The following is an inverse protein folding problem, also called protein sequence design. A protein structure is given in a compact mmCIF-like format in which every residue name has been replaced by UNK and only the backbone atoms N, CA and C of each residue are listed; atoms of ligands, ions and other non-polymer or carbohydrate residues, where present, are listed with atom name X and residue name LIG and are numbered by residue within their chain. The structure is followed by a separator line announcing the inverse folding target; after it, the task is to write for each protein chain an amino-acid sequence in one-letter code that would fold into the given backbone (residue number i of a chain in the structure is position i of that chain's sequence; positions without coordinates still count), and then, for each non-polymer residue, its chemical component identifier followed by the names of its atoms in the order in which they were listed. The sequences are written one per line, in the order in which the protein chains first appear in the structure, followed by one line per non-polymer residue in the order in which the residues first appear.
data_IF_361019338322
#
_entry.id   IF_361019338322
#
_cell.length_a   1.000
_cell.length_b   1.000
_cell.length_c   1.000
_cell.angle_alpha   90.00
_cell.angle_beta   90.00
_cell.angle_gamma   90.00
#
_symmetry.space_group_name_H-M   'P 1'
#
loop_
_entity.id
_entity.type
_entity.pdbx_description
1 polymer ?
#
# COMPACT_ATOMS: atom_id res chain seq x y z
N UNK A 1 -36.64 -2.93 19.30
CA UNK A 1 -36.20 -3.12 18.02
C UNK A 1 -34.50 -2.57 18.33
N UNK A 2 -33.63 -3.10 18.35
CA UNK A 2 -31.63 -2.71 18.69
C UNK A 2 -31.44 -3.07 17.41
N UNK A 3 -31.24 -2.81 16.23
CA UNK A 3 -30.55 -2.82 14.95
C UNK A 3 -28.91 -2.61 15.10
N UNK A 4 -28.51 -3.29 15.80
CA UNK A 4 -27.07 -3.40 15.36
C UNK A 4 -26.66 -4.18 14.25
N UNK A 5 -25.97 -3.08 13.38
CA UNK A 5 -25.53 -3.68 11.95
C UNK A 5 -23.57 -3.48 12.12
N UNK A 6 -23.33 -4.20 12.27
CA UNK A 6 -21.55 -4.29 12.56
C UNK A 6 -21.34 -4.48 10.52
N UNK A 7 -20.82 -3.16 9.74
CA UNK A 7 -20.40 -3.52 9.30
C UNK A 7 -19.38 -4.40 8.90
N UNK A 8 -19.76 -5.30 7.88
CA UNK A 8 -19.17 -6.43 7.94
C UNK A 8 -17.55 -6.41 6.98
N UNK A 9 -16.49 -6.93 7.76
CA UNK A 9 -14.98 -6.88 7.27
C UNK A 9 -14.82 -7.49 5.92
N UNK A 10 -15.31 -7.35 4.70
CA UNK A 10 -14.97 -8.32 3.71
C UNK A 10 -13.53 -8.43 3.59
N UNK A 11 -12.73 -9.62 4.21
CA UNK A 11 -11.84 -10.10 4.05
C UNK A 11 -12.11 -10.80 2.44
N UNK A 12 -12.02 -9.85 1.22
CA UNK A 12 -11.33 -10.71 0.11
C UNK A 12 -9.69 -11.58 0.22
N UNK A 13 -10.12 -12.61 0.45
CA UNK A 13 -9.46 -13.50 0.19
C UNK A 13 -9.19 -14.10 -1.32
N UNK A 14 -8.70 -13.18 -1.73
CA UNK A 14 -7.94 -13.42 -3.31
C UNK A 14 -6.45 -14.06 -2.68
N UNK A 15 -6.22 -15.27 -3.69
CA UNK A 15 -5.08 -15.87 -3.64
C UNK A 15 -3.98 -15.20 -4.37
N UNK A 16 -3.46 -14.10 -3.33
CA UNK A 16 -2.48 -13.37 -3.89
C UNK A 16 -1.04 -14.33 -3.71
N UNK A 17 -0.75 -14.28 -5.03
CA UNK A 17 1.08 -14.37 -5.09
C UNK A 17 1.73 -13.62 -3.89
N UNK A 18 2.03 -14.36 -3.00
CA UNK A 18 2.48 -14.07 -1.74
C UNK A 18 4.03 -13.18 -2.41
N UNK A 19 4.07 -12.26 -2.23
CA UNK A 19 5.42 -11.27 -3.25
C UNK A 19 6.18 -11.39 -1.70
N UNK A 20 7.54 -11.82 -1.95
CA UNK A 20 8.39 -12.00 -0.79
C UNK A 20 9.33 -10.55 -1.04
N UNK A 21 8.57 -10.29 0.56
CA UNK A 21 9.10 -8.74 1.26
C UNK A 21 10.37 -9.29 1.85
N UNK A 22 11.46 -8.30 0.97
CA UNK A 22 12.96 -8.57 2.53
C UNK A 22 12.55 -7.34 3.17
N UNK A 23 13.59 -7.21 3.73
CA UNK A 23 14.33 -5.68 4.35
C UNK A 23 14.46 -4.44 3.93
N UNK A 24 15.18 -5.13 2.79
CA UNK A 24 15.41 -3.97 1.99
C UNK A 24 14.13 -3.33 1.01
N UNK A 25 13.23 -4.03 0.54
CA UNK A 25 12.02 -4.31 -0.43
C UNK A 25 10.99 -3.06 0.59
N UNK A 26 10.92 -3.61 1.87
CA UNK A 26 10.32 -2.75 3.16
C UNK A 26 10.82 -1.53 3.05
N UNK A 27 12.02 -1.47 3.00
CA UNK A 27 13.00 0.25 3.54
C UNK A 27 12.77 0.84 2.62
N UNK A 28 12.90 0.40 1.18
CA UNK A 28 12.67 1.30 0.07
C UNK A 28 10.84 1.26 0.02
N UNK A 29 10.18 0.91 0.09
CA UNK A 29 8.92 1.50 0.52
C UNK A 29 8.22 2.30 1.32
N UNK A 30 9.00 2.36 2.45
CA UNK A 30 8.83 3.23 3.12
C UNK A 30 10.02 4.52 3.03
N UNK A 31 10.76 4.39 2.25
CA UNK A 31 11.50 5.61 2.27
C UNK A 31 11.02 6.19 0.64
N UNK A 32 10.18 5.40 0.46
CA UNK A 32 9.06 5.96 -1.27
C UNK A 32 7.86 7.01 -0.89
N UNK A 33 7.29 5.91 0.21
CA UNK A 33 6.21 6.48 1.53
C UNK A 33 6.23 7.49 2.04
N UNK A 34 7.53 8.36 2.04
CA UNK A 34 7.78 9.07 3.38
C UNK A 34 8.63 9.88 3.17
N UNK A 35 9.76 9.32 2.17
CA UNK A 35 10.75 10.48 2.35
C UNK A 35 11.27 10.56 0.51
N UNK A 36 10.24 10.17 0.15
CA UNK A 36 10.56 10.89 -1.67
C UNK A 36 9.21 12.03 -2.28
N UNK A 37 9.11 12.08 -3.32
CA UNK A 37 8.54 12.88 -3.89
C UNK A 37 6.75 12.74 -4.07
N UNK A 38 6.81 11.37 -3.35
CA UNK A 38 5.72 10.61 -3.66
C UNK A 38 5.23 11.30 -2.41
N UNK A 39 5.52 11.64 -1.42
CA UNK A 39 4.67 11.73 -0.41
C UNK A 39 4.06 12.23 0.23
N UNK A 40 4.12 13.60 -0.32
CA UNK A 40 3.53 14.63 -0.92
C UNK A 40 2.15 14.53 -1.21
N UNK A 41 2.36 13.33 -1.81
CA UNK A 41 0.98 13.01 -3.23
C UNK A 41 0.21 12.33 -1.87
N UNK A 42 0.70 11.51 -0.92
CA UNK A 42 -0.08 10.47 -0.32
C UNK A 42 -0.67 11.73 0.72
N UNK A 43 -0.11 12.48 1.06
CA UNK A 43 -0.59 13.73 2.01
C UNK A 43 -1.91 14.66 1.69
N UNK A 44 -2.05 14.34 0.50
CA UNK A 44 -3.52 15.05 -0.30
C UNK A 44 -4.62 14.44 -0.03
N UNK A 45 -5.16 15.36 0.06
CA UNK A 45 -7.22 14.92 0.29
C UNK A 45 -7.59 13.92 -0.87
N UNK A 46 -7.02 14.59 -1.92
CA UNK A 46 -7.40 14.44 -2.97
C UNK A 46 -7.48 12.42 -3.18
N UNK A 47 -8.51 11.62 -3.28
CA UNK A 47 -8.47 10.40 -3.27
C UNK A 47 -8.05 10.05 -5.00
N UNK A 48 -7.95 10.64 -6.03
CA UNK A 48 -7.28 10.46 -7.50
C UNK A 48 -5.98 10.26 -7.31
N UNK A 49 -5.23 11.34 -6.33
CA UNK A 49 -3.74 11.94 -6.04
C UNK A 49 -3.54 10.86 -5.44
N UNK A 50 -4.23 10.42 -3.98
CA UNK A 50 -3.48 8.66 -3.15
C UNK A 50 -3.80 7.61 -4.07
N UNK A 51 -4.84 7.19 -4.75
CA UNK A 51 -5.13 6.19 -6.19
C UNK A 51 -3.15 6.99 -7.16
N UNK A 52 -2.96 7.58 -7.73
CA UNK A 52 -1.92 7.74 -8.26
C UNK A 52 -0.43 7.66 -7.51
N UNK A 53 -0.51 8.21 -6.51
CA UNK A 53 0.69 7.75 -5.57
C UNK A 53 0.80 6.40 -5.12
N UNK A 54 0.00 5.42 -5.24
CA UNK A 54 -0.13 3.59 -5.10
C UNK A 54 0.40 3.56 -6.15
N UNK A 55 -0.14 4.01 -7.50
CA UNK A 55 0.59 3.56 -8.70
C UNK A 55 2.08 3.90 -8.55
N UNK A 56 2.59 4.91 -8.72
CA UNK A 56 3.86 5.36 -8.65
C UNK A 56 4.63 4.79 -8.04
N UNK A 57 3.94 4.40 -6.78
CA UNK A 57 5.06 3.53 -5.82
C UNK A 57 5.57 2.46 -6.35
N UNK A 58 4.28 1.57 -6.77
CA UNK A 58 4.20 0.60 -6.81
C UNK A 58 5.09 0.20 -7.74
N UNK A 59 5.11 0.87 -9.22
CA UNK A 59 6.83 1.24 -10.35
C UNK A 59 7.98 1.44 -9.73
N UNK A 60 7.99 2.10 -9.11
CA UNK A 60 9.13 2.98 -8.40
C UNK A 60 9.85 2.00 -7.21
N UNK A 61 9.02 1.08 -6.69
CA UNK A 61 9.66 -0.54 -6.19
C UNK A 61 9.85 -1.44 -7.20
N UNK A 62 9.35 -1.43 -7.89
CA UNK A 62 9.22 -2.74 -8.90
C UNK A 62 10.52 -2.85 -9.95
N UNK A 63 10.92 -1.30 -10.10
CA UNK A 63 12.32 -0.80 -10.65
C UNK A 63 13.29 -0.80 -9.76
N UNK A 64 13.19 -0.57 -8.39
CA UNK A 64 13.81 -0.70 -7.32
C UNK A 64 14.39 -1.70 -7.08
N UNK A 65 13.51 -2.66 -6.86
CA UNK A 65 13.49 -4.00 -6.15
C UNK A 65 14.45 -4.67 -7.23
N UNK A 66 14.11 -4.98 -8.60
CA UNK A 66 13.98 -5.70 -9.80
C UNK A 66 13.00 -6.64 -10.05
N UNK A 67 12.11 -6.59 -9.39
CA UNK A 67 10.61 -7.56 -8.94
C UNK A 67 9.50 -7.14 -9.01
N UNK A 68 8.52 -7.35 -10.07
CA UNK A 68 7.30 -7.41 -10.10
C UNK A 68 6.42 -7.13 -8.78
N UNK A 69 6.08 -5.80 -8.48
CA UNK A 69 5.26 -5.41 -7.39
C UNK A 69 4.05 -4.85 -7.80
N UNK A 70 2.76 -5.34 -7.58
CA UNK A 70 1.15 -4.91 -7.76
C UNK A 70 1.35 -3.66 -6.67
N UNK A 71 -0.08 -2.84 -7.52
CA UNK A 71 -0.47 -2.07 -6.23
C UNK A 71 -1.39 -2.36 -5.52
N UNK A 72 -1.90 -3.41 -5.80
CA UNK A 72 -2.76 -3.77 -4.57
C UNK A 72 -2.00 -4.75 -3.35
N UNK A 73 -0.34 -5.07 -3.44
CA UNK A 73 0.37 -5.81 -2.86
C UNK A 73 1.04 -4.84 -2.12
N UNK A 74 1.51 -3.33 -2.48
CA UNK A 74 1.45 -2.82 -1.88
C UNK A 74 0.76 -1.69 -1.17
N UNK A 75 -0.53 -1.58 -1.14
CA UNK A 75 -1.58 -1.00 -0.67
C UNK A 75 -1.89 -1.90 0.56
N UNK A 76 -1.96 -3.29 -0.05
CA UNK A 76 -1.85 -4.07 1.41
C UNK A 76 -1.26 -4.00 2.45
N UNK A 77 0.64 -4.08 1.97
CA UNK A 77 1.01 -3.93 2.51
C UNK A 77 1.59 -2.38 3.64
N UNK A 78 1.25 -1.46 2.96
CA UNK A 78 1.49 -0.37 3.87
C UNK A 78 0.00 -0.27 4.51
N UNK A 79 -1.09 -0.53 4.46
CA UNK A 79 -2.56 -1.18 5.26
C UNK A 79 -1.95 -1.39 6.64
N UNK A 80 -1.25 -2.51 6.51
CA UNK A 80 -0.82 -3.47 7.25
C UNK A 80 0.19 -2.43 8.56
N UNK A 81 0.99 -1.30 8.23
CA UNK A 81 2.17 -1.00 8.96
C UNK A 81 1.39 0.02 9.46
N UNK A 82 0.30 0.84 8.43
CA UNK A 82 -0.32 2.00 8.79
C UNK A 82 -1.05 2.03 10.32
N UNK A 83 -1.75 0.67 10.54
CA UNK A 83 -2.70 0.19 11.84
C UNK A 83 -1.63 -0.07 12.87
N UNK A 84 -0.82 -0.05 12.56
CA UNK A 84 0.50 -0.18 13.86
C UNK A 84 0.97 0.99 14.85
N UNK A 85 0.81 2.27 14.05
CA UNK A 85 1.29 3.12 14.49
C UNK A 85 0.27 4.06 15.52
#
# INVERSE_FOLDING_TARGET
ANAGKSKENKASSETKHSVRWCDESVATLFRLRYDSHLAKRFESKNNAEKKTAYVMLAAELSVAMESDYTVAQVQDKVRKFDFVV
#
